data_IF_827599828793
#
_entry.id   IF_827599828793
#
_cell.length_a   1.000
_cell.length_b   1.000
_cell.length_c   1.000
_cell.angle_alpha   90.00
_cell.angle_beta   90.00
_cell.angle_gamma   90.00
#
_symmetry.space_group_name_H-M   'P 1'
#
loop_
_entity.id
_entity.type
_entity.pdbx_description
1 polymer ?
#
# COMPACT_ATOMS: atom_id res chain seq x y z
N UNK A 1 1.44 -5.39 18.13
CA UNK A 1 0.67 -5.50 15.94
C UNK A 1 -0.61 -6.40 16.31
N UNK A 2 -1.43 -5.80 15.59
CA UNK A 2 -2.50 -6.62 15.67
C UNK A 2 -3.44 -5.43 14.11
N UNK A 3 -4.36 -6.75 13.60
CA UNK A 3 -5.39 -5.70 12.64
C UNK A 3 -4.96 -5.36 11.66
N UNK A 4 -4.06 -6.00 11.15
CA UNK A 4 -3.61 -5.90 9.89
C UNK A 4 -2.75 -4.31 9.37
N UNK A 5 -2.05 -3.86 10.84
CA UNK A 5 -1.64 -2.79 11.06
C UNK A 5 0.16 -2.58 10.26
N UNK A 6 0.80 -3.58 10.00
CA UNK A 6 2.14 -3.70 9.43
C UNK A 6 3.02 -2.94 10.45
N UNK A 7 3.36 -3.02 11.92
CA UNK A 7 3.94 -2.66 12.36
C UNK A 7 3.58 -0.52 12.51
N UNK A 8 2.51 -0.19 12.68
CA UNK A 8 1.72 1.16 13.24
C UNK A 8 1.60 2.19 11.37
N UNK A 9 1.62 0.94 10.10
CA UNK A 9 1.88 1.71 9.14
C UNK A 9 0.43 2.27 9.17
N UNK A 10 -0.52 1.57 9.39
CA UNK A 10 -1.71 2.21 9.22
C UNK A 10 -2.50 3.32 9.73
N UNK A 11 -1.32 3.48 10.93
CA UNK A 11 -1.75 4.96 11.35
C UNK A 11 -0.65 5.98 10.84
N UNK A 12 -0.05 5.86 9.96
CA UNK A 12 1.48 6.65 9.81
C UNK A 12 0.78 6.83 7.83
N UNK A 13 -0.46 6.16 7.20
CA UNK A 13 -0.95 6.30 5.93
C UNK A 13 -2.29 6.99 6.59
N UNK A 14 -2.56 7.06 7.50
CA UNK A 14 -4.02 7.26 8.09
C UNK A 14 -3.60 8.94 8.11
N UNK A 15 -2.65 9.27 8.43
CA UNK A 15 -2.37 10.49 8.88
C UNK A 15 -1.73 11.57 7.59
N UNK A 16 -1.08 10.74 6.89
CA UNK A 16 -0.42 11.21 5.46
C UNK A 16 -1.52 11.67 4.90
N UNK A 17 -2.43 10.54 4.54
CA UNK A 17 -3.84 10.88 3.74
C UNK A 17 -4.81 11.81 4.12
N UNK A 18 -4.75 11.91 5.60
CA UNK A 18 -5.56 13.17 6.43
C UNK A 18 -4.81 14.33 5.84
N UNK A 19 -3.76 14.46 6.42
CA UNK A 19 -2.91 15.95 5.87
C UNK A 19 -3.23 16.30 4.69
N UNK A 20 -3.04 15.61 3.19
CA UNK A 20 -3.10 15.59 2.26
C UNK A 20 -4.28 16.31 1.41
N UNK A 21 -5.41 15.60 2.14
CA UNK A 21 -6.97 16.19 1.80
C UNK A 21 -6.81 17.13 2.54
N UNK A 22 -6.64 17.60 3.69
CA UNK A 22 -6.60 18.66 4.19
C UNK A 22 -6.02 20.11 3.65
N UNK A 23 -4.73 19.80 3.35
CA UNK A 23 -4.16 20.63 2.46
C UNK A 23 -4.41 21.08 1.02
N UNK A 24 -4.96 20.00 0.31
CA UNK A 24 -6.02 20.29 -0.62
C UNK A 24 -7.42 21.25 -0.25
N UNK A 25 -7.81 21.05 0.41
CA UNK A 25 -9.03 22.35 0.76
C UNK A 25 -8.63 23.23 1.40
N UNK A 26 -7.32 23.35 1.73
CA UNK A 26 -6.75 24.61 1.88
C UNK A 26 -6.32 25.72 1.07
N UNK A 27 -5.67 25.10 0.07
CA UNK A 27 -5.30 25.46 -1.47
C UNK A 27 -6.62 25.47 -2.72
N UNK A 28 -7.17 24.88 -1.90
CA UNK A 28 -8.87 24.85 -3.25
C UNK A 28 -8.11 23.95 -4.30
N UNK A 29 -7.49 23.06 -4.25
CA UNK A 29 -7.17 22.13 -5.19
C UNK A 29 -7.46 20.66 -4.90
N UNK A 30 -8.06 20.24 -6.04
CA UNK A 30 -8.03 18.91 -6.35
C UNK A 30 -7.43 18.32 -5.65
N UNK A 31 -8.08 16.69 -4.48
CA UNK A 31 -6.93 16.22 -3.64
C UNK A 31 -6.28 15.08 -4.94
N UNK A 32 -6.92 14.60 -6.25
CA UNK A 32 -6.42 13.61 -7.15
C UNK A 32 -5.53 14.67 -7.47
N UNK A 33 -5.48 15.50 -8.05
CA UNK A 33 -4.31 16.35 -8.47
C UNK A 33 -3.35 16.63 -7.47
N UNK A 34 -3.51 17.07 -6.70
CA UNK A 34 -2.32 16.99 -5.52
C UNK A 34 -1.69 16.25 -5.11
N UNK A 35 -1.94 15.14 -5.34
CA UNK A 35 -1.56 13.78 -5.04
C UNK A 35 -0.40 13.66 -6.27
N UNK A 36 -0.98 13.52 -7.56
CA UNK A 36 -0.37 13.48 -9.04
C UNK A 36 0.52 14.46 -8.75
N UNK A 37 0.92 15.78 -8.58
CA UNK A 37 1.53 16.66 -8.76
C UNK A 37 2.97 16.15 -7.79
N UNK A 38 2.72 15.71 -6.64
CA UNK A 38 3.96 15.01 -5.53
C UNK A 38 4.60 13.72 -5.24
N UNK A 39 3.96 12.92 -6.18
CA UNK A 39 3.66 11.16 -6.38
C UNK A 39 5.04 11.49 -6.98
N UNK A 40 6.05 10.41 -6.53
CA UNK A 40 7.16 9.78 -6.60
C UNK A 40 7.08 9.24 -8.25
N UNK A 41 7.54 9.71 -9.24
CA UNK A 41 8.31 9.05 -10.08
C UNK A 41 8.60 7.77 -10.31
N UNK A 42 8.21 7.12 -11.58
CA UNK A 42 8.80 5.29 -11.35
C UNK A 42 10.07 5.55 -11.89
N UNK A 43 11.19 6.50 -12.08
CA UNK A 43 12.45 6.79 -12.52
C UNK A 43 12.99 6.95 -11.53
N UNK A 44 12.29 7.46 -10.29
CA UNK A 44 12.92 7.62 -8.72
C UNK A 44 13.39 6.70 -7.86
N UNK A 45 12.83 5.60 -8.24
CA UNK A 45 13.31 4.45 -7.88
C UNK A 45 14.46 3.46 -8.24
N UNK A 46 15.08 3.02 -6.84
CA UNK A 46 14.65 3.17 -5.52
C UNK A 46 14.58 4.21 -5.04
N UNK A 47 13.71 4.69 -4.32
CA UNK A 47 13.49 6.17 -3.87
C UNK A 47 13.82 6.45 -1.89
N UNK A 48 14.60 7.20 -1.94
CA UNK A 48 15.09 7.22 -0.46
C UNK A 48 14.27 8.19 0.44
N UNK A 49 13.47 7.47 1.09
CA UNK A 49 12.43 8.84 2.00
C UNK A 49 12.99 9.50 2.84
N UNK A 50 12.51 10.98 3.57
CA UNK A 50 13.08 11.02 4.34
C UNK A 50 13.20 10.19 5.90
N UNK A 51 12.33 9.72 6.02
CA UNK A 51 12.44 8.69 7.06
C UNK A 51 13.38 7.65 7.47
N UNK A 52 14.02 7.67 6.24
CA UNK A 52 15.17 6.71 5.98
C UNK A 52 14.30 5.42 5.90
N UNK A 53 13.79 5.01 4.76
CA UNK A 53 13.21 3.83 4.35
C UNK A 53 13.39 4.17 2.50
N UNK A 54 14.21 3.24 2.29
CA UNK A 54 14.54 3.08 0.53
C UNK A 54 12.94 1.95 0.14
N UNK A 55 12.25 2.70 -0.69
CA UNK A 55 11.22 2.49 -1.44
C UNK A 55 11.43 1.38 -2.37
N UNK A 56 11.37 0.67 -3.00
CA UNK A 56 12.12 -0.93 -3.98
C UNK A 56 11.62 -0.16 -5.11
N UNK A 57 10.26 0.08 -5.57
CA UNK A 57 9.84 0.46 -6.92
C UNK A 57 8.44 1.20 -6.82
N UNK A 58 7.50 1.97 -7.79
CA UNK A 58 6.41 1.98 -8.12
C UNK A 58 5.78 2.66 -9.09
N UNK A 59 4.89 2.56 -9.73
CA UNK A 59 4.03 3.49 -10.69
C UNK A 59 2.81 4.08 -10.21
N UNK A 60 3.10 5.03 -9.43
CA UNK A 60 2.39 5.73 -9.15
C UNK A 60 1.33 6.37 -9.74
N UNK A 61 1.92 7.36 -10.47
CA UNK A 61 1.03 7.89 -11.71
C UNK A 61 0.03 7.13 -12.31
N UNK A 62 1.09 6.11 -12.62
CA UNK A 62 -0.22 4.94 -13.63
C UNK A 62 -1.25 4.30 -12.80
N UNK A 63 -1.33 4.03 -11.60
CA UNK A 63 -2.25 3.39 -10.69
C UNK A 63 -2.92 4.41 -10.68
N UNK A 64 -2.81 5.59 -10.02
CA UNK A 64 -3.51 6.56 -9.47
C UNK A 64 -4.66 7.02 -10.72
N UNK A 65 -4.12 7.01 -12.23
CA UNK A 65 -4.84 7.41 -13.50
C UNK A 65 -5.52 6.56 -13.67
N UNK A 66 -5.21 5.21 -13.34
CA UNK A 66 -5.75 3.75 -13.86
C UNK A 66 -7.44 4.35 -12.64
N UNK A 67 -7.31 3.90 -11.43
CA UNK A 67 -8.09 4.18 -10.64
C UNK A 67 -9.38 5.04 -10.78
N UNK A 68 -8.48 6.61 -10.99
CA UNK A 68 -9.68 7.79 -11.27
C UNK A 68 -10.68 7.36 -12.91
N UNK A 69 -9.61 6.81 -13.55
CA UNK A 69 -10.38 6.19 -14.96
C UNK A 69 -11.11 5.35 -14.50
N UNK A 70 -10.91 4.74 -13.73
CA UNK A 70 -12.20 3.36 -13.95
C UNK A 70 -13.41 3.73 -13.18
N UNK A 71 -13.62 4.38 -12.23
CA UNK A 71 -14.67 5.31 -11.06
C UNK A 71 -15.05 6.41 -12.07
N UNK A 72 -14.70 7.02 -12.99
CA UNK A 72 -15.07 8.27 -13.97
C UNK A 72 -15.03 9.46 -12.99
N UNK A 73 -13.68 9.67 -12.55
CA UNK A 73 -13.77 10.91 -11.10
C UNK A 73 -14.35 11.97 -11.30
N UNK A 74 -13.87 12.30 -12.49
CA UNK A 74 -14.47 13.49 -12.85
C UNK A 74 -15.64 13.66 -13.17
N UNK A 75 -16.82 12.70 -13.35
CA UNK A 75 -18.00 12.88 -13.75
C UNK A 75 -18.65 12.75 -11.93
N UNK A 76 -17.77 11.61 -11.09
CA UNK A 76 -17.94 11.87 -9.94
C UNK A 76 -18.59 13.91 -9.09
N UNK A 77 -17.55 14.23 -9.60
CA UNK A 77 -17.01 15.63 -9.33
C UNK A 77 -18.34 16.69 -9.72
N UNK A 78 -18.71 16.19 -10.70
CA UNK A 78 -19.96 17.19 -11.64
C UNK A 78 -20.63 16.50 -10.47
N UNK A 79 -21.27 15.31 -10.46
CA UNK A 79 -22.44 15.02 -9.78
C UNK A 79 -22.52 15.31 -8.41
N UNK A 80 -21.30 15.36 -7.32
CA UNK A 80 -20.93 16.17 -6.06
C UNK A 80 -21.47 17.54 -6.09
N UNK A 81 -21.26 18.34 -7.12
CA UNK A 81 -21.50 19.54 -7.12
C UNK A 81 -22.72 19.70 -7.44
N UNK A 82 -23.56 19.14 -8.42
CA UNK A 82 -24.73 19.20 -8.46
C UNK A 82 -26.10 18.72 -7.23
N UNK A 83 -25.23 17.82 -6.68
CA UNK A 83 -25.93 17.42 -5.65
C UNK A 83 -25.95 18.31 -3.86
N UNK A 84 -24.87 19.19 -3.98
CA UNK A 84 -24.23 20.36 -3.31
C UNK A 84 -25.25 21.48 -3.48
N UNK A 85 -25.84 21.75 -4.65
CA UNK A 85 -26.64 22.88 -4.97
C UNK A 85 -28.30 22.50 -4.25
N UNK A 86 -28.56 21.12 -4.64
CA UNK A 86 -29.60 20.55 -4.28
C UNK A 86 -29.56 20.64 -2.46
N UNK A 87 -28.69 20.88 -1.79
CA UNK A 87 -28.47 20.36 -0.43
C UNK A 87 -28.17 19.17 0.23
N UNK A 88 -27.85 18.34 -0.98
CA UNK A 88 -27.91 16.87 -0.39
C UNK A 88 -26.27 17.06 -0.27
N UNK A 89 -25.89 15.65 0.70
CA UNK A 89 -24.24 15.94 0.86
C UNK A 89 -23.62 14.55 0.00
N UNK A 90 -22.56 14.52 -0.83
CA UNK A 90 -21.92 13.45 -1.25
C UNK A 90 -20.39 13.53 -1.05
N UNK A 91 -19.93 12.41 -0.61
CA UNK A 91 -18.96 12.64 -0.35
C UNK A 91 -17.77 11.51 -1.35
N UNK A 92 -16.54 11.84 -1.36
CA UNK A 92 -15.57 10.94 -2.89
C UNK A 92 -14.20 11.04 -2.24
N UNK A 93 -13.68 9.88 -1.28
CA UNK A 93 -12.80 9.71 -0.42
C UNK A 93 -11.65 9.05 -1.55
N UNK A 94 -10.54 9.45 -1.35
CA UNK A 94 -9.41 9.13 -2.12
C UNK A 94 -8.25 8.55 -1.12
N UNK A 95 -7.78 7.78 -0.83
CA UNK A 95 -6.17 6.85 -0.17
C UNK A 95 -5.56 6.57 -1.45
N UNK A 96 -4.14 6.94 -1.44
CA UNK A 96 -3.28 6.54 -2.20
C UNK A 96 -1.85 5.97 -1.02
N UNK A 97 -1.75 5.36 -0.89
CA UNK A 97 -0.34 4.77 0.19
C UNK A 97 0.63 4.14 -0.78
N UNK A 98 1.67 4.34 0.30
CA UNK A 98 2.77 3.26 0.09
C UNK A 98 2.82 2.44 1.16
N UNK A 99 3.01 1.07 1.05
CA UNK A 99 2.74 -0.32 2.55
C UNK A 99 4.35 -0.40 2.16
N UNK A 100 4.68 -0.75 3.41
CA UNK A 100 6.04 -1.70 4.26
C UNK A 100 5.37 -2.75 5.02
N UNK A 101 5.98 -3.86 3.85
CA UNK A 101 6.05 -4.81 4.63
C UNK A 101 7.21 -6.19 4.34
N UNK A 102 7.01 -7.30 5.00
CA UNK A 102 8.38 -7.61 4.77
C UNK A 102 9.65 -7.40 5.99
N UNK A 103 9.19 -6.92 7.14
CA UNK A 103 10.26 -7.28 8.48
C UNK A 103 11.22 -7.98 8.61
N UNK A 104 12.01 -7.77 8.31
CA UNK A 104 13.41 -8.67 8.11
C UNK A 104 15.09 -8.24 8.15
N UNK A 105 15.40 -6.94 7.81
CA UNK A 105 16.56 -6.91 7.87
C UNK A 105 17.63 -6.65 9.14
N UNK A 106 18.23 -7.81 9.59
CA UNK A 106 18.45 -8.55 10.95
C UNK A 106 19.43 -6.87 11.57
N UNK A 107 19.88 -6.37 10.68
CA UNK A 107 20.77 -4.71 11.51
C UNK A 107 19.87 -3.85 11.66
N UNK A 108 18.54 -4.12 11.93
CA UNK A 108 17.54 -3.32 12.62
C UNK A 108 16.33 -3.76 13.07
N UNK A 109 15.87 -5.20 12.75
CA UNK A 109 14.60 -5.78 13.31
C UNK A 109 15.08 -7.02 13.70
N UNK A 110 15.03 -7.34 15.00
CA UNK A 110 14.33 -8.72 15.29
C UNK A 110 13.44 -8.58 16.19
N UNK A 111 13.17 -10.00 16.80
CA UNK A 111 12.00 -10.80 17.78
C UNK A 111 13.21 -10.87 19.12
N UNK A 112 13.04 -10.27 20.04
CA UNK A 112 13.83 -10.57 21.09
C UNK A 112 15.25 -10.92 20.95
N UNK A 113 15.55 -10.67 19.94
CA UNK A 113 17.18 -11.23 20.14
C UNK A 113 16.88 -11.93 18.10
N UNK A 114 16.36 -12.35 18.20
CA UNK A 114 16.32 -13.25 16.87
C UNK A 114 15.80 -12.47 15.43
N UNK A 115 16.30 -12.48 14.82
CA UNK A 115 16.31 -11.83 13.20
C UNK A 115 14.88 -12.26 12.95
N UNK A 116 14.38 -11.37 12.28
CA UNK A 116 13.30 -11.82 10.98
C UNK A 116 13.14 -12.16 10.26
N UNK A 117 14.22 -12.97 9.73
CA UNK A 117 13.87 -14.24 8.78
C UNK A 117 13.31 -15.22 8.84
N UNK A 118 12.62 -15.41 7.30
CA UNK A 118 11.88 -17.13 6.93
C UNK A 118 12.97 -17.91 6.55
N UNK A 119 12.35 -18.99 6.13
CA UNK A 119 13.07 -20.08 6.08
C UNK A 119 11.84 -20.98 5.23
N UNK A 120 12.56 -21.82 4.43
CA UNK A 120 11.83 -22.83 3.80
C UNK A 120 12.83 -24.23 3.15
N UNK A 121 12.41 -25.51 3.47
CA UNK A 121 12.96 -26.47 2.63
C UNK A 121 12.02 -27.16 1.75
N UNK A 122 12.96 -27.51 0.90
CA UNK A 122 12.15 -28.35 0.01
C UNK A 122 13.09 -29.94 -0.47
N UNK A 123 12.18 -30.79 -0.36
CA UNK A 123 12.41 -31.77 -0.82
C UNK A 123 11.45 -32.80 -2.17
N UNK A 124 12.39 -33.21 -2.77
CA UNK A 124 11.95 -34.03 -3.73
C UNK A 124 11.97 -35.16 -3.65
N UNK A 125 10.47 -36.03 -3.94
CA UNK A 125 10.60 -37.55 -3.72
C UNK A 125 11.46 -38.12 -5.22
N UNK A 126 11.91 -39.55 -5.01
CA UNK A 126 12.34 -39.90 -5.97
C UNK A 126 11.25 -40.33 -7.53
N UNK A 127 9.77 -40.51 -6.60
CA UNK A 127 8.88 -40.15 -7.67
C UNK A 127 8.42 -39.05 -7.89
N UNK A 128 9.24 -37.80 -8.02
CA UNK A 128 9.03 -36.72 -9.26
C UNK A 128 7.93 -35.89 -7.43
N UNK A 129 7.20 -36.32 -6.78
CA UNK A 129 6.85 -35.47 -5.81
C UNK A 129 7.64 -34.59 -5.09
N UNK A 130 6.80 -33.19 -5.04
CA UNK A 130 7.98 -32.14 -3.96
C UNK A 130 6.70 -31.92 -2.73
N UNK A 131 7.77 -32.24 -1.30
CA UNK A 131 7.34 -31.59 -0.41
C UNK A 131 7.65 -29.84 0.11
N UNK A 132 7.31 -29.23 0.58
CA UNK A 132 8.03 -27.87 0.91
C UNK A 132 7.18 -27.38 2.27
N UNK A 133 8.46 -27.24 3.08
CA UNK A 133 8.57 -27.19 4.57
C UNK A 133 8.46 -25.71 4.64
N UNK A 134 7.55 -24.52 5.33
CA UNK A 134 7.84 -23.11 5.68
C UNK A 134 8.15 -22.72 6.76
N UNK A 135 8.41 -21.71 7.23
CA UNK A 135 8.61 -21.14 8.62
C UNK A 135 6.99 -20.77 9.06
N UNK A 136 6.60 -19.74 8.18
CA UNK A 136 5.38 -18.94 7.74
C UNK A 136 4.39 -19.66 8.09
N UNK A 137 3.26 -19.04 9.41
CA UNK A 137 1.81 -20.19 9.34
C UNK A 137 0.76 -19.30 8.47
N UNK A 138 0.16 -20.21 8.30
CA UNK A 138 -1.04 -19.58 7.19
C UNK A 138 -2.07 -19.51 8.46
N UNK A 139 -3.12 -19.01 8.57
CA UNK A 139 -4.74 -17.92 9.52
C UNK A 139 -5.73 -17.85 8.10
N UNK A 140 -5.42 -18.60 6.56
CA UNK A 140 -6.54 -18.52 5.83
C UNK A 140 -6.62 -17.87 4.50
N UNK A 141 -4.61 -17.23 4.09
CA UNK A 141 -4.45 -16.75 3.06
C UNK A 141 -3.79 -17.70 1.95
N UNK A 142 -4.44 -18.73 1.90
CA UNK A 142 -4.09 -19.31 1.05
C UNK A 142 -2.64 -19.93 0.64
N UNK A 143 -1.58 -19.73 1.93
CA UNK A 143 -0.28 -20.55 1.76
C UNK A 143 -0.35 -21.79 1.31
N UNK A 144 -1.04 -22.99 1.37
CA UNK A 144 -0.97 -24.31 0.95
C UNK A 144 -0.95 -23.99 -0.84
N UNK A 145 -1.66 -23.38 -1.48
CA UNK A 145 -1.91 -23.00 -2.66
C UNK A 145 -0.95 -21.93 -3.63
N UNK A 146 -0.76 -20.83 -2.85
CA UNK A 146 0.49 -20.32 -3.14
C UNK A 146 1.84 -20.05 -3.11
N UNK A 147 2.27 -21.32 -2.17
CA UNK A 147 3.40 -21.45 -2.55
C UNK A 147 3.86 -22.72 -2.80
N UNK A 148 2.93 -23.42 -3.52
CA UNK A 148 2.40 -24.28 -4.20
C UNK A 148 3.20 -23.84 -5.92
N UNK A 149 2.45 -23.02 -6.10
CA UNK A 149 2.81 -22.27 -7.42
C UNK A 149 3.89 -22.03 -8.02
#
# INVERSE_FOLDING_TARGET
VAYACSFRIAEAVYLVERLVDMLAVELAIDPAQLRLDNLIGPDQFPYECKTGWVYDSGDYPAALRKALGAVGYTDLRREQAAKRKRGELMGIGLSFFTEAVGAGPRQHMDIMGLGMNDGATLRISPTGTVQLGISVQTQGQGHETTFAQ
#
